data_IF_413540801877
#
_entry.id   IF_413540801877
#
_cell.length_a   1.000
_cell.length_b   1.000
_cell.length_c   1.000
_cell.angle_alpha   90.00
_cell.angle_beta   90.00
_cell.angle_gamma   90.00
#
_symmetry.space_group_name_H-M   'P 1'
#
loop_
_entity.id
_entity.type
_entity.pdbx_description
1 polymer ?
#
# COMPACT_ATOMS: atom_id res chain seq x y z
N UNK A 1 12.53 -4.79 3.70
CA UNK A 1 11.75 -3.85 4.90
C UNK A 1 11.60 -5.04 5.93
N UNK A 2 11.48 -6.25 5.85
CA UNK A 2 11.82 -7.04 7.06
C UNK A 2 13.00 -7.50 8.01
N UNK A 3 14.10 -7.81 6.80
CA UNK A 3 15.45 -7.80 7.77
C UNK A 3 15.73 -6.27 8.22
N UNK A 4 15.92 -5.19 7.73
CA UNK A 4 15.63 -3.73 8.51
C UNK A 4 14.89 -3.29 9.89
N UNK A 5 13.39 -3.94 10.14
CA UNK A 5 12.39 -3.93 11.16
C UNK A 5 13.00 -4.89 12.06
N UNK A 6 13.18 -5.88 11.88
CA UNK A 6 14.52 -7.08 12.90
C UNK A 6 15.77 -7.11 13.55
N UNK A 7 16.44 -5.93 12.38
CA UNK A 7 17.23 -5.27 12.93
C UNK A 7 17.66 -4.36 14.07
N UNK A 8 16.38 -3.36 13.75
CA UNK A 8 16.35 -2.40 14.31
C UNK A 8 15.27 -2.59 15.78
N UNK A 9 14.59 -3.73 15.87
CA UNK A 9 13.61 -3.90 16.95
C UNK A 9 14.46 -5.00 18.52
N UNK A 10 15.66 -5.38 17.69
CA UNK A 10 16.48 -5.57 18.12
C UNK A 10 18.21 -5.44 18.47
N UNK A 11 17.93 -4.27 18.04
CA UNK A 11 19.27 -3.23 18.44
C UNK A 11 20.76 -3.76 17.58
N UNK A 12 20.65 -4.39 16.37
CA UNK A 12 21.84 -5.13 16.27
C UNK A 12 22.26 -5.11 14.80
N UNK A 13 23.16 -4.70 13.89
CA UNK A 13 23.60 -4.49 12.71
C UNK A 13 22.77 -5.45 11.47
N UNK A 14 22.06 -4.80 10.62
CA UNK A 14 21.18 -5.25 9.36
C UNK A 14 21.80 -6.72 9.07
N UNK A 15 23.43 -6.88 8.64
CA UNK A 15 24.67 -8.00 8.74
C UNK A 15 24.23 -9.42 9.28
N UNK A 16 23.71 -8.56 10.41
CA UNK A 16 23.87 -10.33 11.36
C UNK A 16 22.14 -10.24 11.09
N UNK A 17 21.52 -10.16 10.06
CA UNK A 17 20.08 -10.65 10.14
C UNK A 17 19.86 -11.36 8.75
N UNK A 18 19.54 -12.54 8.38
CA UNK A 18 19.06 -13.27 7.08
C UNK A 18 17.94 -13.56 7.30
N UNK A 19 16.91 -12.64 6.35
CA UNK A 19 15.53 -13.45 5.72
C UNK A 19 15.89 -14.30 4.40
N UNK A 20 15.27 -15.36 4.81
CA UNK A 20 14.88 -16.30 3.65
C UNK A 20 13.53 -16.82 3.23
N UNK A 21 12.92 -16.47 1.97
CA UNK A 21 11.57 -16.53 1.37
C UNK A 21 11.67 -17.59 0.35
N UNK A 22 11.21 -18.65 0.39
CA UNK A 22 10.79 -19.58 -0.75
C UNK A 22 9.87 -18.92 -1.53
N UNK A 23 8.74 -19.07 -0.86
CA UNK A 23 7.47 -18.87 -1.62
C UNK A 23 6.03 -17.73 -0.83
N UNK A 24 5.26 -17.32 -1.43
CA UNK A 24 4.50 -16.72 -0.62
C UNK A 24 3.01 -16.88 -1.04
N UNK A 25 2.23 -17.30 -0.22
CA UNK A 25 0.45 -17.65 -0.78
C UNK A 25 -0.19 -16.92 -0.55
N UNK A 26 0.12 -16.08 -1.80
CA UNK A 26 -0.42 -14.59 -1.63
C UNK A 26 -0.66 -13.23 -1.24
N UNK A 27 -0.04 -11.99 -1.68
CA UNK A 27 -0.01 -10.71 -0.72
C UNK A 27 -0.51 -9.89 -1.23
N UNK A 28 -0.81 -9.15 -2.36
CA UNK A 28 -1.82 -8.41 -2.80
C UNK A 28 -1.96 -6.89 -2.56
N UNK A 29 -0.19 -6.82 -2.23
CA UNK A 29 0.24 -5.59 -1.33
C UNK A 29 0.75 -5.66 -0.31
N UNK A 30 -0.48 -6.46 0.98
CA UNK A 30 -0.44 -6.32 2.26
C UNK A 30 1.06 -6.60 2.83
N UNK A 31 1.90 -7.41 2.18
CA UNK A 31 3.28 -8.52 2.62
C UNK A 31 4.36 -7.62 2.31
N UNK A 32 4.23 -6.43 1.85
CA UNK A 32 5.60 -5.30 1.39
C UNK A 32 6.01 -5.19 2.38
N UNK A 33 5.22 -3.82 3.62
CA UNK A 33 5.67 -3.22 4.69
C UNK A 33 4.97 -3.95 6.39
N UNK A 34 3.72 -4.84 6.26
CA UNK A 34 3.28 -5.02 7.19
C UNK A 34 3.72 -6.74 7.63
N UNK A 35 4.39 -7.78 7.28
CA UNK A 35 4.49 -8.21 7.34
C UNK A 35 5.84 -7.99 8.15
N UNK A 36 6.44 -7.18 8.27
CA UNK A 36 7.95 -6.91 9.28
C UNK A 36 7.01 -6.63 10.57
N UNK A 37 5.87 -6.66 10.97
CA UNK A 37 5.22 -6.00 12.14
C UNK A 37 5.22 -7.55 13.07
N UNK A 38 5.12 -8.33 11.74
CA UNK A 38 5.14 -10.22 12.31
C UNK A 38 6.14 -10.24 12.73
N UNK A 39 7.31 -10.41 11.59
CA UNK A 39 8.31 -10.96 11.92
C UNK A 39 9.05 -10.14 12.66
N UNK A 40 9.32 -9.02 13.01
CA UNK A 40 10.04 -7.98 14.32
C UNK A 40 9.59 -8.58 15.60
N UNK A 41 7.90 -8.56 15.96
CA UNK A 41 7.47 -9.65 17.18
C UNK A 41 8.01 -11.08 17.39
N UNK A 42 7.77 -11.79 16.33
CA UNK A 42 8.61 -13.17 16.27
C UNK A 42 9.94 -12.82 17.19
N UNK A 43 10.74 -12.13 16.35
CA UNK A 43 12.47 -11.81 16.45
C UNK A 43 12.32 -11.38 18.31
N UNK A 44 11.68 -10.97 18.37
CA UNK A 44 11.90 -10.11 19.84
C UNK A 44 11.49 -11.48 20.75
N UNK A 45 10.46 -12.18 20.26
CA UNK A 45 10.13 -13.23 21.30
C UNK A 45 11.13 -14.49 21.15
N UNK A 46 11.85 -14.58 20.14
CA UNK A 46 13.12 -15.50 19.49
C UNK A 46 14.64 -14.95 20.63
N UNK A 47 14.86 -13.52 20.94
CA UNK A 47 15.66 -12.91 21.07
C UNK A 47 15.65 -12.93 22.51
N UNK A 48 14.26 -12.88 23.16
CA UNK A 48 14.19 -12.82 24.86
C UNK A 48 14.09 -14.65 25.43
N UNK A 49 13.35 -14.96 24.45
CA UNK A 49 13.56 -16.76 24.87
C UNK A 49 14.87 -17.51 24.54
N UNK A 50 15.85 -16.82 24.39
CA UNK A 50 16.69 -17.75 23.53
C UNK A 50 16.82 -18.88 23.03
N UNK A 51 15.25 -19.09 22.46
CA UNK A 51 14.93 -20.30 21.34
C UNK A 51 14.21 -20.13 20.04
N UNK A 52 14.38 -21.17 19.10
CA UNK A 52 13.54 -21.23 17.55
C UNK A 52 11.43 -20.72 17.94
N UNK A 53 11.74 -19.67 17.72
CA UNK A 53 10.11 -18.93 17.47
C UNK A 53 9.58 -19.25 16.54
N UNK A 54 7.98 -19.39 16.32
CA UNK A 54 6.94 -19.43 15.16
C UNK A 54 5.45 -18.62 15.53
N UNK A 55 5.78 -17.84 14.45
CA UNK A 55 4.57 -16.70 14.86
C UNK A 55 3.63 -17.15 13.41
N UNK A 56 2.60 -17.64 13.52
CA UNK A 56 1.22 -17.92 13.04
C UNK A 56 -0.16 -17.04 13.05
N UNK A 57 -0.32 -15.80 12.34
CA UNK A 57 -1.82 -15.20 13.04
C UNK A 57 -2.54 -15.99 12.37
N UNK A 58 -4.29 -16.16 13.21
CA UNK A 58 -5.39 -16.86 12.67
C UNK A 58 -5.79 -15.53 11.71
N UNK A 59 -7.50 -15.81 11.13
CA UNK A 59 -7.80 -14.93 9.99
C UNK A 59 -8.09 -13.26 10.83
N UNK A 60 -8.33 -13.40 12.03
CA UNK A 60 -9.35 -12.36 12.53
C UNK A 60 -8.36 -11.51 12.88
N UNK A 61 -7.33 -11.74 13.82
CA UNK A 61 -5.97 -11.25 13.96
C UNK A 61 -5.29 -10.84 13.17
N UNK A 62 -5.60 -11.28 11.72
CA UNK A 62 -4.79 -10.68 10.57
C UNK A 62 -5.30 -9.40 9.98
N UNK A 63 -6.59 -9.44 9.75
CA UNK A 63 -7.57 -8.56 9.40
C UNK A 63 -7.96 -7.72 10.63
N UNK A 64 -7.59 -7.56 11.71
CA UNK A 64 -7.51 -6.11 12.85
C UNK A 64 -6.44 -5.50 12.50
N UNK A 65 -5.22 -6.39 12.61
CA UNK A 65 -3.36 -5.68 12.42
C UNK A 65 -3.40 -5.31 11.23
N UNK A 66 -3.34 -6.20 10.03
CA UNK A 66 -2.73 -5.75 8.80
C UNK A 66 -2.77 -4.41 8.26
N UNK A 67 -4.56 -4.23 8.43
CA UNK A 67 -5.09 -3.33 7.62
C UNK A 67 -5.83 -3.82 5.94
N UNK A 68 -6.10 -3.11 5.51
CA UNK A 68 -7.27 -2.79 4.38
C UNK A 68 -6.63 -1.97 3.16
N UNK A 69 -6.82 -1.77 1.82
CA UNK A 69 -6.80 -0.98 0.76
C UNK A 69 -7.39 0.90 1.88
N UNK A 70 -6.58 1.91 1.41
CA UNK A 70 -7.32 3.00 1.58
C UNK A 70 -8.85 3.05 0.89
N UNK A 71 -10.02 3.58 1.63
CA UNK A 71 -10.90 4.29 1.24
C UNK A 71 -10.33 5.25 0.66
N UNK A 72 -10.87 6.00 -0.39
CA UNK A 72 -11.49 7.04 -0.90
C UNK A 72 -12.19 7.79 -1.28
N UNK A 73 -12.58 8.54 -0.88
CA UNK A 73 -13.64 9.23 -1.31
C UNK A 73 -12.88 10.76 -2.04
N UNK A 74 -14.02 10.84 -3.82
CA UNK A 74 -13.60 11.80 -4.60
C UNK A 74 -15.10 12.90 -4.99
N UNK A 75 -14.62 14.02 -4.74
CA UNK A 75 -15.66 14.99 -5.16
C UNK A 75 -15.15 15.20 -6.46
N UNK A 76 -15.55 15.16 -7.56
CA UNK A 76 -15.80 15.77 -8.67
C UNK A 76 -16.74 16.30 -9.78
N UNK A 77 -16.43 17.43 -10.67
CA UNK A 77 -16.94 18.20 -11.70
C UNK A 77 -16.51 17.97 -12.89
N UNK A 78 -17.08 17.59 -14.06
CA UNK A 78 -16.70 16.98 -15.46
C UNK A 78 -17.44 18.08 -16.29
N UNK A 79 -16.67 18.59 -17.11
CA UNK A 79 -16.91 19.91 -18.35
C UNK A 79 -17.10 18.82 -19.50
N UNK A 80 -18.10 18.67 -20.34
CA UNK A 80 -18.07 17.75 -21.68
C UNK A 80 -19.14 18.89 -22.44
N UNK A 81 -18.52 18.75 -24.02
CA UNK A 81 -18.99 19.89 -24.89
C UNK A 81 -20.70 18.34 -25.48
N UNK A 82 -21.06 19.64 -26.19
CA UNK A 82 -22.33 19.19 -26.57
C UNK A 82 -22.55 17.76 -27.22
N UNK A 83 -21.23 17.12 -27.96
CA UNK A 83 -21.29 15.76 -28.17
C UNK A 83 -20.35 14.92 -27.40
N UNK A 84 -20.54 15.58 -26.28
CA UNK A 84 -20.23 14.65 -25.10
C UNK A 84 -18.77 14.15 -25.09
N UNK A 85 -17.68 15.12 -25.34
CA UNK A 85 -16.24 15.30 -25.62
C UNK A 85 -15.89 15.76 -24.07
N UNK A 86 -14.80 15.11 -23.26
CA UNK A 86 -14.54 15.41 -22.48
C UNK A 86 -13.35 17.07 -22.70
N UNK A 87 -14.16 17.90 -22.07
CA UNK A 87 -13.71 19.52 -22.26
C UNK A 87 -12.64 19.49 -21.31
N UNK A 88 -13.18 19.19 -19.79
CA UNK A 88 -12.00 18.92 -18.72
C UNK A 88 -12.50 18.62 -17.51
N UNK A 89 -11.90 18.21 -16.06
CA UNK A 89 -12.08 17.54 -14.99
C UNK A 89 -11.42 18.47 -13.88
N UNK A 90 -12.26 18.82 -12.58
CA UNK A 90 -11.88 19.17 -11.63
C UNK A 90 -12.09 18.02 -10.78
N UNK A 91 -11.30 17.49 -9.82
CA UNK A 91 -10.95 15.94 -8.95
C UNK A 91 -10.27 16.59 -7.50
N UNK A 92 -11.12 16.49 -6.41
CA UNK A 92 -10.66 16.96 -5.19
C UNK A 92 -10.77 15.05 -4.30
N UNK A 93 -9.08 14.52 -4.32
CA UNK A 93 -9.37 13.18 -3.71
C UNK A 93 -9.24 13.02 -2.18
N UNK A 94 -9.83 12.74 -1.24
CA UNK A 94 -9.11 12.61 0.23
C UNK A 94 -9.43 10.83 0.51
N UNK A 95 -8.62 10.50 1.36
CA UNK A 95 -8.38 9.17 1.66
C UNK A 95 -7.88 9.11 2.95
N UNK A 96 -8.30 8.01 3.68
CA UNK A 96 -8.08 7.34 5.27
C UNK A 96 -6.87 7.01 5.21
N UNK A 97 -5.92 7.43 5.64
CA UNK A 97 -4.59 6.78 5.91
C UNK A 97 -4.79 6.03 7.14
N UNK A 98 -5.63 5.65 8.18
CA UNK A 98 -5.70 5.00 9.29
C UNK A 98 -4.75 6.19 10.42
N UNK A 99 -4.37 5.20 11.33
CA UNK A 99 -3.13 5.62 12.43
C UNK A 99 -2.10 5.97 11.96
N UNK A 100 -1.38 5.27 10.94
CA UNK A 100 -0.10 5.89 10.26
C UNK A 100 -0.25 5.43 8.84
N UNK A 101 0.67 6.43 8.28
CA UNK A 101 1.13 6.28 6.52
C UNK A 101 1.86 5.02 6.43
N UNK A 102 1.31 4.15 5.30
CA UNK A 102 2.31 2.94 4.64
C UNK A 102 2.03 3.01 3.45
N UNK A 103 1.77 2.40 2.29
CA UNK A 103 1.85 1.95 1.07
C UNK A 103 0.91 2.96 0.05
N UNK A 104 0.86 4.45 0.64
CA UNK A 104 -0.42 4.58 -0.16
C UNK A 104 0.16 4.99 -1.58
N UNK A 105 -1.05 4.76 -2.18
CA UNK A 105 -1.34 4.80 -3.65
C UNK A 105 -1.65 5.83 -4.35
N UNK A 106 -1.97 6.77 -3.41
CA UNK A 106 -3.09 8.12 -3.97
C UNK A 106 -2.14 8.77 -4.54
N UNK A 107 -0.57 9.16 -4.33
CA UNK A 107 0.55 10.26 -4.85
C UNK A 107 0.49 9.29 -6.68
N UNK A 108 0.85 8.37 -6.74
CA UNK A 108 0.93 7.65 -8.47
C UNK A 108 -0.39 7.56 -8.73
N UNK A 109 -1.36 7.33 -8.24
CA UNK A 109 -2.83 7.90 -8.90
C UNK A 109 -3.25 8.79 -9.56
N UNK A 110 -2.87 10.06 -8.75
CA UNK A 110 -3.46 11.06 -9.19
C UNK A 110 -1.75 11.81 -10.06
N UNK A 111 -0.63 11.10 -10.11
CA UNK A 111 0.26 11.52 -10.98
C UNK A 111 -0.38 10.73 -12.56
N UNK A 112 -0.89 9.48 -12.45
CA UNK A 112 -1.22 8.40 -13.90
C UNK A 112 -2.37 9.49 -14.54
N UNK A 113 -3.48 9.82 -13.22
CA UNK A 113 -4.72 10.62 -14.05
C UNK A 113 -4.56 11.87 -15.15
N UNK A 114 -3.66 12.74 -13.99
CA UNK A 114 -3.16 14.15 -14.83
C UNK A 114 -2.29 13.65 -16.20
N UNK A 115 -1.49 12.98 -16.29
CA UNK A 115 -1.30 12.43 -17.50
C UNK A 115 -1.95 11.91 -18.53
N UNK A 116 -3.25 11.27 -18.37
CA UNK A 116 -3.83 10.70 -19.31
C UNK A 116 -4.83 11.69 -18.96
N UNK A 117 -5.29 12.53 -18.72
CA UNK A 117 -6.09 14.01 -18.91
C UNK A 117 -5.93 14.62 -19.66
N UNK A 118 -4.53 14.59 -19.80
CA UNK A 118 -3.96 15.76 -20.83
C UNK A 118 -3.74 15.15 -22.16
N UNK A 119 -3.77 13.80 -22.39
CA UNK A 119 -3.70 13.37 -23.37
C UNK A 119 -5.04 13.00 -24.32
N UNK A 120 -5.72 13.16 -23.31
CA UNK A 120 -8.09 13.46 -23.76
C UNK A 120 -7.87 14.98 -23.98
N UNK A 121 -7.79 15.32 -23.26
CA UNK A 121 -8.17 17.13 -23.94
C UNK A 121 -7.15 17.40 -25.10
N UNK A 122 -5.82 17.06 -25.11
CA UNK A 122 -5.29 17.91 -26.11
C UNK A 122 -5.67 16.82 -27.79
N UNK A 123 -5.80 15.71 -27.89
CA UNK A 123 -5.86 14.62 -29.04
C UNK A 123 -7.92 14.84 -29.44
N UNK A 124 -8.11 15.66 -28.59
CA UNK A 124 -10.20 15.57 -28.59
C UNK A 124 -10.64 14.11 -29.45
N UNK A 125 -10.67 13.25 -28.19
CA UNK A 125 -10.97 11.74 -28.46
C UNK A 125 -12.38 11.71 -27.99
N UNK A 126 -13.55 11.96 -29.38
CA UNK A 126 -14.67 11.11 -28.78
C UNK A 126 -14.98 9.90 -28.74
N UNK A 127 -14.84 9.51 -27.19
CA UNK A 127 -15.54 8.38 -26.71
C UNK A 127 -16.81 8.27 -26.87
N UNK A 128 -17.43 7.81 -27.80
CA UNK A 128 -18.58 6.99 -27.68
C UNK A 128 -18.82 5.92 -27.26
N UNK A 129 -20.07 5.92 -26.36
CA UNK A 129 -20.29 4.93 -25.60
C UNK A 129 -21.42 3.98 -26.37
#
# INVERSE_FOLDING_TARGET
LGQFAVAGILGIPENKVTVVIKRVGGAYGSKISRASQVAAACALGSYVTQRPVRLHMDLESNMKMVGKRYPYYAKYTVGCTKAGILNGIKIDVYTDAGCSSNDSYLPYALRNLDNNLQKLLSNHYSTRW
#
